data_IF_354359666797
#
_entry.id   IF_354359666797
#
_cell.length_a   1.000
_cell.length_b   1.000
_cell.length_c   1.000
_cell.angle_alpha   90.00
_cell.angle_beta   90.00
_cell.angle_gamma   90.00
#
_symmetry.space_group_name_H-M   'P 1'
#
loop_
_entity.id
_entity.type
_entity.pdbx_description
1 polymer ?
#
# COMPACT_ATOMS: atom_id res chain seq x y z
N UNK A 1 -26.61 9.32 -3.42
CA UNK A 1 -27.43 8.51 -2.66
C UNK A 1 -26.16 7.66 -1.68
N UNK A 2 -25.58 7.18 -2.91
CA UNK A 2 -24.75 5.71 -2.63
C UNK A 2 -23.45 6.31 -1.89
N UNK A 3 -23.20 7.45 -2.12
CA UNK A 3 -21.82 7.75 -1.25
C UNK A 3 -22.10 8.11 0.30
N UNK A 4 -23.22 8.43 0.30
CA UNK A 4 -23.58 8.40 2.04
C UNK A 4 -24.12 7.17 2.42
N UNK A 5 -24.66 6.25 1.67
CA UNK A 5 -24.00 4.70 2.02
C UNK A 5 -23.21 3.98 2.31
N UNK A 6 -22.20 4.40 1.36
CA UNK A 6 -20.58 3.43 1.16
C UNK A 6 -20.22 4.27 2.44
N UNK A 7 -20.31 5.46 3.05
CA UNK A 7 -19.57 6.25 4.04
C UNK A 7 -19.93 5.61 5.18
N UNK A 8 -21.50 5.41 5.63
CA UNK A 8 -22.26 5.06 6.18
C UNK A 8 -21.96 3.60 6.62
N UNK A 9 -21.85 2.56 5.83
CA UNK A 9 -21.35 1.35 5.99
C UNK A 9 -20.04 0.88 6.07
N UNK A 10 -19.14 1.68 5.73
CA UNK A 10 -18.04 2.02 6.43
C UNK A 10 -17.58 2.08 7.84
N UNK A 11 -18.33 3.03 8.07
CA UNK A 11 -18.49 3.45 9.37
C UNK A 11 -19.01 2.11 10.43
N UNK A 12 -20.14 1.83 10.22
CA UNK A 12 -20.83 0.83 11.00
C UNK A 12 -20.05 -0.16 10.97
N UNK A 13 -19.55 -0.75 9.76
CA UNK A 13 -18.41 -1.89 9.88
C UNK A 13 -17.06 -1.26 10.44
N UNK A 14 -16.26 -0.87 11.26
CA UNK A 14 -15.73 -0.21 11.50
C UNK A 14 -14.39 -0.89 10.24
N UNK A 15 -14.43 -0.66 9.49
CA UNK A 15 -14.06 -0.31 8.07
C UNK A 15 -12.21 0.18 9.03
N UNK A 16 -11.22 -0.56 8.97
CA UNK A 16 -10.15 -0.22 9.00
C UNK A 16 -8.75 0.84 8.27
N UNK A 17 -9.77 1.16 7.12
CA UNK A 17 -9.49 2.57 6.56
C UNK A 17 -9.80 3.79 6.65
N UNK A 18 -11.08 3.78 8.16
CA UNK A 18 -11.36 4.83 8.46
C UNK A 18 -10.82 6.05 8.87
N UNK A 19 -9.30 5.79 9.52
CA UNK A 19 -8.38 6.39 10.10
C UNK A 19 -8.32 7.32 8.83
N UNK A 20 -8.40 7.54 7.51
CA UNK A 20 -8.23 8.04 6.61
C UNK A 20 -8.92 9.54 6.54
N UNK A 21 -10.09 9.34 6.86
CA UNK A 21 -11.31 10.68 6.99
C UNK A 21 -11.89 10.82 7.95
N UNK A 22 -11.99 10.10 9.52
CA UNK A 22 -12.10 9.77 10.24
C UNK A 22 -12.52 11.47 11.02
N UNK A 23 -11.19 11.87 10.97
CA UNK A 23 -10.71 13.63 11.29
C UNK A 23 -10.95 14.62 10.51
N UNK A 24 -11.55 14.62 8.98
CA UNK A 24 -11.39 15.00 8.16
C UNK A 24 -13.11 15.36 8.01
N UNK A 25 -14.22 13.82 8.47
CA UNK A 25 -15.46 14.81 8.01
C UNK A 25 -15.91 15.07 9.34
N UNK A 26 -17.04 15.95 8.98
CA UNK A 26 -17.06 16.71 10.77
C UNK A 26 -18.44 16.00 10.99
N UNK A 27 -18.33 15.42 12.70
CA UNK A 27 -19.54 14.38 12.96
C UNK A 27 -18.95 12.84 12.74
N UNK A 28 -17.50 13.01 12.10
CA UNK A 28 -17.65 11.32 11.85
C UNK A 28 -16.65 10.51 13.05
N UNK A 29 -15.92 11.32 13.50
CA UNK A 29 -15.66 10.81 14.72
C UNK A 29 -16.34 10.41 15.95
N UNK A 30 -17.67 11.52 16.09
CA UNK A 30 -18.41 11.63 17.05
C UNK A 30 -19.43 10.49 16.91
N UNK A 31 -20.09 9.76 15.58
CA UNK A 31 -20.40 8.68 15.66
C UNK A 31 -19.76 7.39 15.41
N UNK A 32 -17.97 7.73 14.95
CA UNK A 32 -17.46 6.47 15.30
C UNK A 32 -17.41 5.75 16.64
N UNK A 33 -16.93 6.96 17.57
CA UNK A 33 -17.13 6.97 19.15
C UNK A 33 -17.97 6.56 19.76
N UNK A 34 -19.22 6.76 19.29
CA UNK A 34 -20.49 6.34 19.55
C UNK A 34 -20.98 7.53 21.11
N UNK A 35 -20.33 8.27 20.68
CA UNK A 35 -21.16 10.25 20.93
C UNK A 35 -22.39 10.15 20.72
N UNK A 36 -22.95 9.61 19.08
CA UNK A 36 -23.74 9.86 18.40
C UNK A 36 -24.22 8.76 17.97
N UNK A 37 -24.96 7.87 17.84
CA UNK A 37 -25.63 7.07 16.74
C UNK A 37 -26.47 7.51 15.76
N UNK A 38 -27.04 8.28 15.27
CA UNK A 38 -27.31 8.82 14.10
C UNK A 38 -26.81 9.97 13.57
N UNK A 39 -26.43 8.71 12.50
CA UNK A 39 -25.18 9.05 11.05
C UNK A 39 -25.76 10.29 10.40
N UNK A 40 -27.14 11.49 10.59
CA UNK A 40 -27.34 12.59 9.53
C UNK A 40 -26.67 13.78 10.24
N UNK A 41 -25.98 13.68 11.60
CA UNK A 41 -25.38 14.05 11.81
C UNK A 41 -23.95 14.45 11.36
N UNK A 42 -23.44 13.38 10.62
CA UNK A 42 -22.01 12.82 9.77
C UNK A 42 -22.77 14.19 8.55
N UNK A 43 -21.48 14.65 8.22
CA UNK A 43 -20.96 15.86 7.01
C UNK A 43 -20.68 15.06 6.08
N UNK A 44 -21.71 14.48 5.33
CA UNK A 44 -21.56 13.70 4.02
C UNK A 44 -23.16 13.86 3.73
N UNK A 45 -23.74 14.79 2.76
CA UNK A 45 -25.00 14.38 2.31
C UNK A 45 -24.97 14.67 0.43
N UNK A 46 -26.13 14.09 -0.41
CA UNK A 46 -27.10 13.73 -1.27
C UNK A 46 -27.75 15.13 -1.44
N UNK A 47 -26.82 16.04 -1.94
CA UNK A 47 -28.15 17.27 -2.16
C UNK A 47 -28.93 16.68 -3.39
N UNK A 48 -28.79 15.91 -4.23
CA UNK A 48 -29.57 15.05 -5.21
C UNK A 48 -28.91 14.37 -6.09
N UNK A 49 -29.49 13.82 -7.24
CA UNK A 49 -28.86 12.53 -7.62
C UNK A 49 -27.75 12.54 -7.94
N UNK A 50 -26.78 13.88 -8.55
CA UNK A 50 -25.41 14.07 -8.98
C UNK A 50 -24.62 14.61 -8.04
N UNK A 51 -24.84 15.26 -7.04
CA UNK A 51 -24.31 16.10 -6.47
C UNK A 51 -24.17 15.53 -4.94
N UNK A 52 -22.81 15.59 -4.30
CA UNK A 52 -22.71 14.96 -2.93
C UNK A 52 -21.99 16.02 -2.81
N UNK A 53 -22.25 16.42 -1.59
CA UNK A 53 -21.59 17.17 -0.69
C UNK A 53 -21.12 16.70 0.51
N UNK A 54 -19.33 17.38 1.06
CA UNK A 54 -18.73 16.89 2.19
C UNK A 54 -18.64 17.84 2.93
N UNK A 55 -18.91 18.18 3.95
CA UNK A 55 -18.27 19.22 5.56
C UNK A 55 -17.11 18.67 6.19
N UNK A 56 -16.20 19.54 5.79
CA UNK A 56 -15.02 18.91 6.40
C UNK A 56 -14.73 19.71 7.74
N UNK A 57 -14.46 19.23 8.69
CA UNK A 57 -13.84 19.90 10.09
C UNK A 57 -12.43 21.23 9.86
N UNK A 58 -11.78 21.11 8.87
CA UNK A 58 -11.58 22.57 8.47
C UNK A 58 -10.79 21.95 7.23
N UNK A 59 -10.04 23.14 6.66
CA UNK A 59 -9.96 23.41 4.95
C UNK A 59 -8.28 21.83 5.02
N UNK A 60 -8.50 21.31 3.65
CA UNK A 60 -7.89 20.30 3.69
C UNK A 60 -7.73 20.09 2.53
N UNK A 61 -6.02 20.40 1.83
CA UNK A 61 -5.93 20.86 0.67
C UNK A 61 -5.67 19.86 -0.09
N UNK A 62 -5.61 17.92 0.18
CA UNK A 62 -5.73 16.75 -0.47
C UNK A 62 -6.89 16.48 0.10
N UNK A 63 -7.84 16.90 -0.15
CA UNK A 63 -9.20 16.34 0.50
C UNK A 63 -9.77 15.57 -1.02
N UNK A 64 -8.96 15.88 -2.54
CA UNK A 64 -9.41 15.13 -3.58
C UNK A 64 -8.52 14.28 -3.84
N UNK A 65 -7.88 14.12 -3.26
CA UNK A 65 -6.77 12.78 -2.93
C UNK A 65 -6.97 11.85 -2.22
N UNK A 66 -7.89 12.00 -1.06
CA UNK A 66 -8.63 11.00 -0.25
C UNK A 66 -10.30 10.49 -0.56
N UNK A 67 -10.46 11.41 -1.48
CA UNK A 67 -11.83 10.79 -2.42
C UNK A 67 -11.62 9.86 -3.53
N UNK A 68 -10.00 9.58 -4.11
CA UNK A 68 -9.33 7.91 -4.72
C UNK A 68 -9.48 6.61 -3.63
N UNK A 69 -9.65 6.78 -2.11
CA UNK A 69 -9.65 6.23 -1.49
C UNK A 69 -11.00 5.35 -1.18
N UNK A 70 -10.72 3.79 -1.46
CA UNK A 70 -11.55 2.93 -1.57
C UNK A 70 -12.76 3.16 -0.25
N UNK A 71 -12.69 3.50 0.92
CA UNK A 71 -13.31 4.03 2.16
C UNK A 71 -14.52 5.26 1.75
N UNK A 72 -14.53 6.02 0.43
CA UNK A 72 -15.35 6.85 -0.07
C UNK A 72 -15.69 6.09 -1.05
N UNK A 73 -15.82 5.15 -1.46
CA UNK A 73 -16.41 5.03 -2.60
C UNK A 73 -17.99 4.13 -2.72
N UNK A 74 -18.88 4.89 -3.51
CA UNK A 74 -20.31 4.27 -3.79
C UNK A 74 -20.34 2.95 -3.31
N UNK A 75 -21.88 2.77 -2.26
CA UNK A 75 -22.01 1.17 -2.02
C UNK A 75 -23.91 1.57 -2.37
N UNK A 76 -24.40 0.65 -3.02
CA UNK A 76 -25.34 0.79 -3.80
C UNK A 76 -26.83 0.14 -2.30
N UNK A 77 -27.59 0.84 -2.10
CA UNK A 77 -28.21 1.06 -0.86
C UNK A 77 -29.21 -0.30 -0.40
N UNK A 78 -30.03 -0.81 -1.78
CA UNK A 78 -30.59 -1.74 -2.37
C UNK A 78 -29.69 -2.88 -2.16
N UNK A 79 -29.03 -3.41 -3.33
CA UNK A 79 -27.75 -4.48 -3.21
C UNK A 79 -27.59 -4.49 -1.76
N UNK A 80 -27.45 -3.46 -1.12
CA UNK A 80 -26.88 -3.43 0.08
C UNK A 80 -27.44 -4.48 1.32
N UNK A 81 -28.93 -3.42 1.27
CA UNK A 81 -29.90 -4.30 2.60
C UNK A 81 -30.10 -5.79 1.61
N UNK A 82 -30.29 -6.30 -0.20
CA UNK A 82 -30.67 -7.02 -0.07
C UNK A 82 -29.51 -8.68 0.01
N UNK A 83 -28.16 -8.45 0.35
CA UNK A 83 -27.06 -9.16 0.61
C UNK A 83 -26.97 -9.11 2.28
N UNK A 84 -27.37 -8.28 3.25
CA UNK A 84 -27.31 -8.49 4.21
C UNK A 84 -26.00 -8.67 4.94
N UNK A 85 -25.58 -9.33 5.61
CA UNK A 85 -24.16 -10.11 6.13
C UNK A 85 -23.33 -10.65 5.32
N UNK A 86 -24.41 -11.04 3.80
CA UNK A 86 -23.46 -11.38 2.72
C UNK A 86 -22.84 -10.76 1.90
N UNK A 87 -22.82 -9.11 1.82
CA UNK A 87 -22.32 -8.09 1.19
C UNK A 87 -20.52 -8.55 1.71
N UNK A 88 -19.86 -8.35 0.38
CA UNK A 88 -18.80 -8.84 0.10
C UNK A 88 -17.75 -9.65 0.92
N UNK A 89 -18.26 -10.74 0.57
CA UNK A 89 -18.09 -12.02 0.67
C UNK A 89 -17.14 -12.69 -0.19
N UNK A 90 -16.09 -13.39 -0.23
CA UNK A 90 -15.46 -13.70 -1.38
C UNK A 90 -16.00 -14.74 -2.49
N UNK A 91 -17.45 -14.51 -2.95
CA UNK A 91 -18.27 -14.36 -4.00
C UNK A 91 -18.12 -13.39 -5.11
N UNK A 92 -18.31 -13.89 -6.40
CA UNK A 92 -18.60 -12.75 -7.54
C UNK A 92 -20.33 -11.66 -7.15
N UNK A 93 -20.84 -12.90 -6.92
CA UNK A 93 -22.41 -12.34 -6.25
C UNK A 93 -22.73 -11.62 -4.67
N UNK A 94 -21.30 -11.39 -4.22
CA UNK A 94 -21.51 -10.52 -2.96
C UNK A 94 -21.44 -9.15 -2.92
N UNK A 95 -20.63 -8.92 -4.08
CA UNK A 95 -20.61 -6.91 -4.28
C UNK A 95 -21.60 -6.49 -5.84
N UNK A 96 -21.50 -5.37 -5.73
CA UNK A 96 -21.87 -4.75 -7.25
C UNK A 96 -20.96 -4.10 -7.68
N UNK A 97 -21.15 -3.87 -8.84
CA UNK A 97 -19.39 -2.82 -9.66
C UNK A 97 -20.41 -1.94 -9.98
N UNK A 98 -19.50 -0.68 -10.41
CA UNK A 98 -19.39 0.31 -11.06
C UNK A 98 -17.89 1.02 -11.80
N UNK A 99 -17.05 0.00 -11.81
CA UNK A 99 -15.84 -0.30 -12.31
C UNK A 99 -16.04 -0.39 -13.74
N UNK A 100 -14.58 -0.56 -14.05
CA UNK A 100 -14.24 -1.14 -15.69
C UNK A 100 -14.44 -2.70 -15.75
N UNK A 101 -14.38 -3.18 -15.14
CA UNK A 101 -14.62 -4.56 -14.55
C UNK A 101 -15.45 -5.54 -13.91
N UNK A 102 -15.83 -6.31 -14.29
CA UNK A 102 -16.96 -7.57 -13.27
C UNK A 102 -16.35 -8.11 -12.57
N UNK A 103 -15.95 -8.91 -11.33
CA UNK A 103 -15.65 -10.07 -10.83
C UNK A 103 -16.30 -11.40 -11.74
N UNK A 104 -15.87 -12.14 -12.26
CA UNK A 104 -16.26 -13.29 -13.28
C UNK A 104 -16.34 -14.57 -12.14
N UNK A 105 -14.93 -14.63 -11.53
CA UNK A 105 -14.91 -16.19 -10.99
C UNK A 105 -13.88 -15.76 -9.83
N UNK A 106 -13.66 -16.16 -8.90
CA UNK A 106 -12.60 -16.13 -7.28
C UNK A 106 -12.55 -17.51 -7.00
N UNK A 107 -11.40 -18.69 -7.49
CA UNK A 107 -11.25 -19.56 -7.05
C UNK A 107 -10.26 -19.61 -5.94
N UNK A 108 -10.31 -19.82 -5.13
CA UNK A 108 -9.00 -20.07 -3.74
C UNK A 108 -8.00 -20.94 -4.44
N UNK A 109 -6.52 -20.25 -3.94
CA UNK A 109 -5.50 -20.66 -4.48
C UNK A 109 -5.36 -20.81 -6.03
N UNK A 110 -6.00 -20.43 -7.23
CA UNK A 110 -6.23 -20.72 -8.59
C UNK A 110 -5.69 -19.40 -8.96
N UNK A 111 -7.57 -18.89 -8.83
CA UNK A 111 -7.20 -17.02 -10.06
C UNK A 111 -7.80 -16.93 -9.46
N UNK A 112 -8.47 -15.04 -9.83
CA UNK A 112 -9.40 -14.32 -10.13
C UNK A 112 -9.40 -13.64 -11.39
N UNK A 113 -10.89 -13.82 -12.24
CA UNK A 113 -11.11 -13.71 -13.10
C UNK A 113 -11.88 -12.53 -13.20
N UNK A 114 -11.42 -11.60 -14.10
CA UNK A 114 -12.39 -10.12 -14.51
C UNK A 114 -12.85 -10.54 -16.08
N UNK A 115 -14.18 -9.61 -15.79
CA UNK A 115 -14.42 -9.25 -17.90
C UNK A 115 -14.69 -7.88 -17.59
N UNK A 116 -14.84 -7.22 -18.75
CA UNK A 116 -14.55 -5.89 -18.63
C UNK A 116 -16.67 -5.78 -18.44
N UNK A 117 -16.82 -4.35 -18.32
CA UNK A 117 -18.07 -4.31 -17.54
C UNK A 117 -18.29 -3.42 -18.65
N UNK A 118 -19.93 -3.71 -19.27
CA UNK A 118 -20.24 -3.32 -20.64
C UNK A 118 -20.70 -1.87 -19.95
N UNK A 119 -21.70 -1.86 -18.68
CA UNK A 119 -22.47 -0.96 -18.10
C UNK A 119 -21.12 0.08 -17.68
N UNK A 120 -20.39 0.22 -17.81
CA UNK A 120 -19.14 1.16 -17.29
C UNK A 120 -18.93 2.34 -18.18
N UNK A 121 -19.29 3.76 -17.33
CA UNK A 121 -19.38 5.03 -18.39
C UNK A 121 -18.46 5.47 -19.13
N UNK A 122 -17.25 4.67 -19.19
CA UNK A 122 -16.06 4.91 -20.11
C UNK A 122 -15.60 3.76 -20.69
N UNK A 123 -16.49 2.31 -21.20
CA UNK A 123 -16.45 1.35 -21.31
C UNK A 123 -15.94 0.97 -22.82
N UNK A 124 -15.77 2.34 -23.80
CA UNK A 124 -15.40 2.38 -25.04
C UNK A 124 -13.71 3.13 -25.00
N UNK A 125 -13.50 3.03 -23.72
CA UNK A 125 -11.93 3.50 -23.69
C UNK A 125 -11.10 2.24 -22.80
N UNK A 126 -12.18 0.91 -22.37
CA UNK A 126 -11.52 -0.34 -22.26
C UNK A 126 -11.13 -1.11 -23.35
N UNK A 127 -9.89 -1.44 -23.40
CA UNK A 127 -9.29 -2.11 -24.49
C UNK A 127 -8.85 -3.83 -23.99
N UNK A 128 -9.29 -3.82 -22.88
CA UNK A 128 -9.11 -5.37 -22.74
C UNK A 128 -10.28 -6.24 -21.98
N UNK A 129 -10.83 -6.99 -22.95
CA UNK A 129 -11.79 -7.85 -22.23
C UNK A 129 -11.88 -8.69 -21.48
N UNK A 130 -10.64 -9.06 -20.48
CA UNK A 130 -10.60 -10.27 -19.85
C UNK A 130 -9.22 -10.30 -19.42
N UNK A 131 -9.25 -10.19 -17.76
CA UNK A 131 -8.33 -9.95 -16.40
C UNK A 131 -8.07 -11.29 -16.52
N UNK A 132 -6.96 -12.46 -16.19
CA UNK A 132 -6.34 -13.17 -15.05
C UNK A 132 -5.44 -12.93 -14.39
N UNK A 133 -6.05 -13.25 -12.80
CA UNK A 133 -5.26 -12.91 -11.67
C UNK A 133 -4.48 -14.34 -11.49
N UNK A 134 -3.39 -15.13 -11.84
CA UNK A 134 -3.21 -16.26 -11.20
C UNK A 134 -2.45 -16.12 -9.73
N UNK A 135 -3.03 -17.04 -9.01
CA UNK A 135 -2.19 -17.21 -7.83
C UNK A 135 -1.46 -17.72 -8.07
N UNK A 136 0.46 -17.43 -7.58
CA UNK A 136 1.16 -17.67 -7.51
C UNK A 136 1.72 -17.36 -6.04
N UNK A 137 2.30 -19.27 -4.92
CA UNK A 137 2.68 -19.23 -3.76
C UNK A 137 3.92 -18.87 -3.27
N UNK A 138 4.89 -19.11 -4.10
CA UNK A 138 6.07 -18.80 -4.47
C UNK A 138 6.99 -19.80 -3.89
N UNK A 139 6.25 -20.94 -3.89
CA UNK A 139 7.07 -22.31 -3.89
C UNK A 139 8.21 -22.62 -5.36
N UNK A 140 7.87 -22.67 -6.38
CA UNK A 140 8.52 -22.65 -7.67
C UNK A 140 8.81 -21.23 -8.57
N UNK A 141 9.78 -20.52 -8.21
CA UNK A 141 10.08 -18.98 -9.11
C UNK A 141 9.94 -19.47 -10.14
N UNK A 142 10.44 -20.50 -10.85
CA UNK A 142 10.75 -21.00 -11.86
C UNK A 142 9.68 -21.11 -13.19
N UNK A 143 8.09 -21.17 -12.28
CA UNK A 143 7.23 -21.43 -13.07
C UNK A 143 6.51 -20.53 -13.50
N UNK A 144 7.27 -19.12 -13.19
CA UNK A 144 6.60 -17.57 -13.49
C UNK A 144 7.23 -17.40 -14.93
N UNK A 145 8.60 -17.65 -15.45
CA UNK A 145 9.02 -17.59 -16.39
C UNK A 145 8.15 -18.79 -17.60
N UNK A 146 8.18 -19.71 -16.79
CA UNK A 146 7.89 -20.85 -17.64
C UNK A 146 6.59 -20.36 -18.17
N UNK A 147 5.69 -20.18 -17.17
CA UNK A 147 4.15 -19.26 -18.04
C UNK A 147 4.16 -18.52 -18.71
N UNK A 148 4.87 -17.34 -18.59
CA UNK A 148 4.94 -16.22 -19.50
C UNK A 148 5.79 -16.55 -20.99
N UNK A 149 6.65 -17.55 -20.92
CA UNK A 149 7.17 -17.93 -22.57
C UNK A 149 6.41 -18.96 -23.08
N UNK A 150 5.28 -19.97 -22.40
CA UNK A 150 4.07 -20.59 -22.76
C UNK A 150 3.26 -20.04 -23.49
N UNK A 151 2.96 -18.27 -23.18
CA UNK A 151 2.26 -17.25 -23.38
C UNK A 151 1.31 -16.95 -22.54
N UNK A 152 1.04 -17.80 -21.34
CA UNK A 152 -0.08 -17.94 -20.31
C UNK A 152 -0.09 -16.82 -19.65
N UNK A 153 1.37 -16.10 -19.41
CA UNK A 153 1.30 -14.58 -18.40
C UNK A 153 1.40 -13.73 -19.84
N UNK A 154 1.06 -12.93 -19.51
CA UNK A 154 1.50 -11.61 -20.55
C UNK A 154 2.71 -10.94 -19.64
N UNK A 155 2.78 -10.98 -18.23
CA UNK A 155 4.29 -10.67 -17.65
C UNK A 155 4.44 -11.45 -16.32
N UNK A 156 5.66 -11.65 -15.81
CA UNK A 156 6.08 -12.29 -15.53
C UNK A 156 7.28 -11.69 -13.99
N UNK A 157 7.39 -12.05 -13.38
CA UNK A 157 8.60 -11.30 -12.34
C UNK A 157 9.45 -12.51 -12.44
N UNK A 158 10.86 -11.86 -12.79
CA UNK A 158 12.24 -12.40 -13.11
C UNK A 158 13.22 -12.09 -12.14
N UNK A 159 13.53 -13.26 -11.40
CA UNK A 159 14.05 -13.39 -10.51
C UNK A 159 15.75 -13.57 -10.30
N UNK A 160 16.24 -12.37 -9.78
CA UNK A 160 17.76 -12.95 -10.35
C UNK A 160 18.75 -13.96 -9.94
N UNK A 161 18.33 -14.51 -8.66
CA UNK A 161 18.75 -15.82 -8.16
C UNK A 161 18.31 -17.22 -8.15
N UNK A 162 17.30 -17.10 -9.24
CA UNK A 162 16.64 -17.75 -9.99
C UNK A 162 17.92 -18.67 -10.90
N UNK A 163 18.13 -19.93 -10.59
CA UNK A 163 19.09 -21.24 -12.27
C UNK A 163 18.85 -20.69 -13.12
N UNK A 164 17.58 -20.23 -13.31
CA UNK A 164 17.15 -19.95 -15.11
C UNK A 164 17.62 -18.92 -15.17
N UNK A 165 18.17 -17.73 -14.43
CA UNK A 165 18.18 -15.91 -14.77
C UNK A 165 18.76 -15.85 -16.31
N UNK A 166 20.03 -16.43 -16.20
CA UNK A 166 20.77 -15.58 -17.32
C UNK A 166 20.65 -16.53 -18.86
N UNK A 167 19.73 -17.64 -18.50
CA UNK A 167 19.23 -18.00 -19.97
C UNK A 167 17.97 -16.66 -20.06
N UNK A 168 16.90 -16.53 -19.26
CA UNK A 168 15.91 -15.80 -20.02
C UNK A 168 16.41 -14.50 -19.98
N UNK A 169 17.38 -13.76 -18.84
CA UNK A 169 18.12 -12.85 -19.60
C UNK A 169 18.57 -12.57 -20.69
N UNK A 170 19.13 -13.29 -21.40
CA UNK A 170 19.26 -13.54 -22.96
C UNK A 170 18.29 -13.22 -23.73
N UNK A 171 17.72 -14.34 -23.07
CA UNK A 171 16.50 -14.59 -24.30
C UNK A 171 15.49 -13.43 -24.21
N UNK A 172 15.32 -13.01 -23.52
CA UNK A 172 14.27 -11.70 -23.64
C UNK A 172 14.79 -9.67 -23.21
N UNK A 173 16.02 -10.15 -22.92
CA UNK A 173 17.05 -8.54 -22.83
C UNK A 173 16.03 -7.56 -23.54
N UNK A 174 15.23 -7.32 -24.72
CA UNK A 174 14.27 -6.71 -24.73
C UNK A 174 12.90 -6.54 -24.42
N UNK A 175 12.64 -7.47 -23.36
CA UNK A 175 11.63 -7.32 -22.86
C UNK A 175 11.28 -7.38 -21.36
N UNK A 176 12.86 -6.78 -20.52
CA UNK A 176 12.86 -7.09 -19.63
C UNK A 176 12.89 -5.27 -19.02
N UNK A 177 11.83 -5.06 -18.03
CA UNK A 177 11.59 -3.40 -17.77
C UNK A 177 11.77 -3.58 -16.03
N UNK A 178 12.55 -2.43 -15.63
CA UNK A 178 12.61 -2.51 -14.02
C UNK A 178 11.01 -1.65 -13.92
N UNK A 179 10.12 -1.67 -13.06
CA UNK A 179 8.88 -1.32 -12.63
C UNK A 179 9.39 -0.12 -12.24
N UNK A 180 8.10 0.67 -12.12
CA UNK A 180 9.04 2.22 -11.84
C UNK A 180 8.97 1.70 -9.98
N UNK A 181 9.32 2.82 -9.42
CA UNK A 181 9.22 3.33 -8.09
C UNK A 181 7.71 3.35 -7.65
N UNK A 182 7.08 2.63 -6.68
CA UNK A 182 5.64 2.66 -5.96
C UNK A 182 5.69 4.12 -4.64
N UNK A 183 5.07 4.46 -4.46
CA UNK A 183 4.41 5.39 -3.23
C UNK A 183 4.82 4.55 -1.73
N UNK A 184 5.30 3.05 -2.05
CA UNK A 184 5.98 2.48 -0.60
C UNK A 184 7.33 2.41 -0.16
N UNK A 185 7.24 2.59 0.69
CA UNK A 185 8.55 2.44 1.37
C UNK A 185 8.65 1.02 2.37
N UNK A 186 9.56 -0.06 2.29
CA UNK A 186 9.66 -0.83 3.36
C UNK A 186 10.94 -0.62 4.38
N UNK A 187 10.66 -0.57 5.41
CA UNK A 187 11.46 -0.38 6.83
C UNK A 187 11.43 -1.29 7.48
N UNK A 188 12.21 -1.73 8.37
CA UNK A 188 12.53 -2.42 10.03
C UNK A 188 11.84 -1.58 11.01
N UNK A 189 11.62 -1.78 11.61
CA UNK A 189 11.33 -1.58 13.07
C UNK A 189 11.34 -1.20 14.23
N UNK A 190 11.69 -0.85 15.09
CA UNK A 190 11.86 -1.58 16.70
C UNK A 190 11.00 -1.54 17.38
N UNK A 191 10.24 -2.52 17.95
CA UNK A 191 8.93 -2.65 19.18
C UNK A 191 9.57 -2.15 20.34
N UNK A 192 9.53 -0.62 20.60
CA UNK A 192 10.04 0.32 21.76
C UNK A 192 9.38 -0.27 22.88
N UNK A 193 7.98 -0.68 22.82
CA UNK A 193 7.30 -1.10 23.97
C UNK A 193 6.78 -2.45 23.81
N UNK A 194 7.29 -3.19 23.73
CA UNK A 194 7.02 -4.70 23.38
C UNK A 194 6.39 -5.50 24.83
N UNK A 195 4.83 -5.68 24.77
CA UNK A 195 4.41 -5.73 26.03
C UNK A 195 4.36 -7.89 26.41
N UNK A 196 4.25 -8.46 24.89
CA UNK A 196 4.14 -9.91 24.74
C UNK A 196 5.36 -10.73 24.62
N UNK A 197 5.68 -11.67 24.83
CA UNK A 197 6.56 -12.46 24.60
C UNK A 197 6.19 -13.87 23.80
N UNK A 198 4.57 -14.10 23.45
CA UNK A 198 4.36 -15.32 22.90
C UNK A 198 5.08 -15.67 21.71
N UNK A 199 5.56 -14.91 20.72
CA UNK A 199 6.18 -14.95 19.08
C UNK A 199 7.51 -14.53 19.42
N UNK A 200 8.79 -15.08 20.43
CA UNK A 200 9.48 -14.65 20.40
C UNK A 200 11.05 -15.75 20.43
N UNK A 201 12.25 -16.29 20.20
CA UNK A 201 13.02 -17.23 20.72
C UNK A 201 13.32 -16.94 22.51
N UNK A 202 13.46 -16.00 22.53
CA UNK A 202 13.82 -15.13 24.06
C UNK A 202 12.70 -15.67 25.01
N UNK A 203 13.45 -16.93 25.72
CA UNK A 203 12.52 -17.51 26.89
C UNK A 203 12.48 -17.30 28.19
N UNK A 204 14.34 -16.79 28.67
CA UNK A 204 14.50 -16.21 29.45
C UNK A 204 14.08 -14.91 30.14
N UNK A 205 14.05 -13.93 31.51
CA UNK A 205 13.99 -13.02 31.77
C UNK A 205 15.17 -12.23 31.49
N UNK A 206 16.07 -12.62 31.62
CA UNK A 206 17.58 -11.79 31.33
C UNK A 206 17.81 -11.91 29.83
N UNK A 207 17.25 -12.69 29.01
CA UNK A 207 17.55 -12.49 27.74
C UNK A 207 16.40 -11.37 26.97
N UNK A 208 14.83 -11.06 28.00
CA UNK A 208 13.78 -10.01 27.30
C UNK A 208 14.31 -8.88 27.92
N UNK A 209 14.83 -8.32 29.48
CA UNK A 209 15.27 -7.39 30.11
C UNK A 209 16.57 -6.82 28.78
N UNK A 210 17.37 -7.78 28.68
CA UNK A 210 18.79 -7.25 27.52
C UNK A 210 18.29 -6.89 26.24
N UNK A 211 17.64 -7.50 25.65
CA UNK A 211 16.52 -7.59 24.27
C UNK A 211 16.21 -6.30 24.46
N UNK A 212 15.03 -5.37 25.70
CA UNK A 212 14.03 -4.45 25.91
C UNK A 212 15.35 -3.28 26.26
N UNK A 213 16.54 -3.75 26.74
CA UNK A 213 17.63 -2.62 26.82
C UNK A 213 18.33 -2.00 25.80
N UNK A 214 18.39 -3.04 24.67
CA UNK A 214 19.28 -2.68 23.70
C UNK A 214 18.65 -2.10 22.59
N UNK A 215 17.33 -2.46 22.84
CA UNK A 215 15.88 -1.79 21.53
C UNK A 215 15.98 -0.32 22.13
N UNK A 216 16.20 0.11 23.57
CA UNK A 216 15.60 1.18 24.05
C UNK A 216 17.03 2.28 23.40
N UNK A 217 18.21 1.49 23.45
CA UNK A 217 19.40 2.56 23.24
C UNK A 217 18.90 2.75 21.80
N UNK A 218 19.62 4.09 21.36
CA UNK A 218 19.38 4.94 20.20
C UNK A 218 20.84 4.40 19.74
N UNK A 219 22.05 4.64 20.26
CA UNK A 219 22.80 4.31 19.41
C UNK A 219 22.85 3.06 18.81
N UNK A 220 22.34 1.59 19.57
CA UNK A 220 21.93 0.43 18.94
C UNK A 220 21.32 0.54 18.13
N UNK A 221 20.41 1.24 18.04
CA UNK A 221 19.20 1.34 16.75
C UNK A 221 19.82 1.69 15.58
N UNK A 222 20.35 2.82 16.17
CA UNK A 222 21.28 3.58 14.53
C UNK A 222 22.42 2.64 14.21
N UNK A 223 23.17 2.06 15.09
CA UNK A 223 24.06 1.19 14.50
C UNK A 223 23.56 0.06 13.72
N UNK A 224 22.34 -0.83 13.70
CA UNK A 224 21.68 -1.72 12.75
C UNK A 224 21.22 -0.69 11.97
N UNK A 225 21.07 0.45 11.87
CA UNK A 225 20.50 1.12 10.48
C UNK A 225 21.86 1.58 9.53
N UNK A 226 23.19 1.54 10.21
CA UNK A 226 24.28 1.99 9.80
C UNK A 226 24.90 0.92 9.25
N UNK A 227 24.65 -0.38 9.91
CA UNK A 227 25.02 -1.85 9.41
C UNK A 227 24.54 -2.69 8.08
N UNK A 228 23.43 -2.35 8.38
CA UNK A 228 22.38 -2.78 6.83
C UNK A 228 22.79 -2.46 5.42
N UNK A 229 23.53 -2.36 4.38
CA UNK A 229 23.79 -3.19 3.30
C UNK A 229 22.65 -3.01 2.42
N UNK A 230 22.21 -1.85 2.13
CA UNK A 230 21.02 -1.97 1.13
C UNK A 230 21.37 -2.39 -0.38
N UNK A 231 22.42 -1.93 -0.89
CA UNK A 231 22.58 -2.26 -2.21
C UNK A 231 22.80 -3.54 -1.85
N UNK A 232 23.50 -4.41 -1.16
CA UNK A 232 23.76 -5.46 -1.44
C UNK A 232 22.35 -6.41 -1.13
N UNK A 233 21.87 -5.80 -0.37
CA UNK A 233 20.08 -6.54 -0.24
C UNK A 233 19.17 -6.38 -1.60
N UNK A 234 19.37 -5.14 -2.13
CA UNK A 234 18.48 -4.62 -3.14
C UNK A 234 19.38 -5.71 -4.31
N UNK A 235 20.35 -5.96 -4.51
CA UNK A 235 21.20 -6.44 -5.82
C UNK A 235 20.49 -8.28 -5.62
N UNK A 236 20.31 -8.50 -4.36
CA UNK A 236 19.56 -10.06 -4.76
C UNK A 236 18.15 -10.11 -4.42
N UNK A 237 17.18 -9.25 -4.63
CA UNK A 237 15.84 -8.93 -5.25
C UNK A 237 15.58 -8.61 -6.19
N UNK A 238 16.59 -7.73 -6.60
CA UNK A 238 16.06 -7.02 -8.33
C UNK A 238 18.06 -6.69 -9.10
N UNK A 239 18.76 -7.38 -9.00
CA UNK A 239 20.02 -7.99 -9.60
C UNK A 239 20.70 -6.62 -9.21
N UNK A 240 22.72 -7.06 -9.78
CA UNK A 240 23.09 -6.19 -9.76
C UNK A 240 22.76 -5.04 -10.35
N UNK A 241 22.19 -4.38 -11.35
CA UNK A 241 21.77 -3.36 -11.95
C UNK A 241 20.74 -2.79 -11.66
N UNK A 242 20.05 -3.23 -10.53
CA UNK A 242 18.76 -3.16 -10.18
C UNK A 242 18.84 -2.63 -8.39
N UNK A 243 19.81 -2.98 -8.28
CA UNK A 243 20.27 -2.73 -7.18
C UNK A 243 20.15 -1.79 -6.04
N UNK A 244 20.40 -0.37 -6.45
CA UNK A 244 20.54 0.66 -6.35
C UNK A 244 18.77 1.47 -6.34
N UNK A 245 18.34 0.61 -7.42
CA UNK A 245 16.69 1.52 -8.31
C UNK A 245 15.77 1.30 -7.20
N UNK A 246 15.69 0.66 -5.57
CA UNK A 246 15.01 0.04 -4.97
C UNK A 246 14.96 1.13 -3.67
N UNK A 247 16.17 1.30 -3.58
CA UNK A 247 16.47 2.27 -2.36
C UNK A 247 15.88 3.57 -2.24
N UNK A 248 14.93 3.59 -0.95
CA UNK A 248 14.49 4.66 -0.26
C UNK A 248 15.21 5.42 1.10
N UNK A 249 15.33 6.35 0.86
CA UNK A 249 16.27 7.10 2.05
C UNK A 249 15.18 7.87 3.23
N UNK A 250 14.16 8.15 2.80
CA UNK A 250 13.25 8.34 3.64
C UNK A 250 11.43 7.81 3.35
N UNK A 251 10.60 8.05 4.72
CA UNK A 251 9.52 7.03 4.57
C UNK A 251 8.38 8.14 3.25
N UNK A 252 9.17 9.65 3.05
CA UNK A 252 8.20 10.65 2.50
C UNK A 252 9.22 10.79 1.09
N UNK A 253 9.08 10.67 -0.02
CA UNK A 253 9.43 10.43 -1.15
C UNK A 253 10.54 12.12 -0.76
N UNK A 254 11.72 12.24 -1.20
CA UNK A 254 12.96 13.42 -1.22
C UNK A 254 12.11 14.74 -2.17
N UNK A 255 11.53 14.48 -3.02
CA UNK A 255 11.00 15.28 -3.75
C UNK A 255 9.64 15.23 -4.08
N UNK A 256 9.00 14.88 -2.56
CA UNK A 256 7.49 15.53 -2.33
C UNK A 256 6.82 16.65 -2.14
N UNK A 257 7.68 17.53 -1.89
CA UNK A 257 7.25 18.87 -1.94
C UNK A 257 8.64 19.84 -2.21
N UNK A 258 8.42 21.05 -2.03
CA UNK A 258 9.62 21.87 -2.56
C UNK A 258 9.20 23.16 -1.31
N UNK A 259 9.93 23.25 -0.34
CA UNK A 259 10.22 24.29 0.81
C UNK A 259 11.35 25.33 0.19
N UNK A 260 11.04 26.81 -0.70
CA UNK A 260 12.05 27.74 -0.90
C UNK A 260 12.65 27.31 -1.88
N UNK A 261 12.78 26.95 -2.94
CA UNK A 261 13.20 26.25 -3.57
C UNK A 261 14.06 24.94 -3.45
N UNK A 262 14.38 24.39 -2.32
CA UNK A 262 15.09 23.00 -1.64
C UNK A 262 13.78 21.76 -1.58
N UNK A 263 14.00 20.67 -1.96
CA UNK A 263 13.39 19.46 -1.84
C UNK A 263 13.22 19.11 -0.81
N UNK A 264 12.18 18.72 -0.33
CA UNK A 264 11.80 18.06 1.01
C UNK A 264 13.11 17.20 1.84
N UNK A 265 14.05 16.18 1.04
CA UNK A 265 15.30 15.52 1.59
C UNK A 265 16.24 16.44 1.56
N UNK A 266 16.69 17.33 0.82
CA UNK A 266 17.53 18.63 1.28
C UNK A 266 17.25 19.31 2.31
N UNK A 267 16.13 19.74 2.29
CA UNK A 267 15.92 20.02 3.99
C UNK A 267 15.90 19.09 5.54
N UNK A 268 15.69 17.89 5.19
CA UNK A 268 15.70 16.83 6.07
C UNK A 268 17.10 16.96 6.40
N UNK A 269 18.27 16.74 4.92
CA UNK A 269 19.44 16.60 4.94
C UNK A 269 19.99 17.22 6.27
N UNK A 270 19.66 18.65 5.84
CA UNK A 270 20.65 20.20 6.69
C UNK A 270 20.52 19.62 8.12
N UNK A 271 19.14 19.13 8.36
CA UNK A 271 18.34 19.47 9.76
C UNK A 271 18.94 17.91 10.51
N UNK A 272 19.49 17.10 9.84
CA UNK A 272 19.86 15.82 10.70
C UNK A 272 21.26 15.95 11.62
N UNK A 273 21.70 17.17 11.49
CA UNK A 273 23.23 17.33 12.25
C UNK A 273 22.97 17.70 13.76
N UNK A 274 21.59 18.23 14.09
CA UNK A 274 20.53 18.37 14.99
C UNK A 274 21.00 16.53 15.73
N UNK A 275 20.67 15.96 15.02
CA UNK A 275 20.48 14.34 15.91
C UNK A 275 22.13 13.19 16.06
N UNK A 276 23.12 14.06 15.82
CA UNK A 276 23.99 13.81 15.59
C UNK A 276 25.32 14.00 14.52
N UNK A 277 26.49 14.16 14.72
CA UNK A 277 27.63 14.31 13.37
C UNK A 277 27.85 13.43 13.12
N UNK A 278 27.12 12.06 13.32
CA UNK A 278 27.14 11.32 11.91
C UNK A 278 26.52 11.22 11.07
N UNK A 279 25.33 12.13 10.85
CA UNK A 279 24.46 12.22 9.77
C UNK A 279 25.06 13.76 9.38
N UNK A 280 26.15 14.06 9.49
CA UNK A 280 26.65 15.26 8.50
C UNK A 280 26.91 15.36 7.31
N UNK A 281 26.37 15.85 6.20
CA UNK A 281 26.48 15.59 4.75
C UNK A 281 25.64 14.48 3.92
N UNK A 282 25.06 13.66 4.43
CA UNK A 282 23.87 12.84 4.49
C UNK A 282 22.94 13.47 3.20
N UNK A 283 23.33 12.24 1.96
CA UNK A 283 22.31 12.53 1.16
C UNK A 283 20.90 11.70 0.85
N UNK A 284 19.72 12.49 0.97
CA UNK A 284 18.29 10.92 1.12
C UNK A 284 17.94 11.38 -0.28
N UNK A 285 18.35 11.76 -1.15
CA UNK A 285 17.69 11.60 -2.42
C UNK A 285 17.94 9.69 -2.96
N UNK A 286 16.74 8.87 -3.62
CA UNK A 286 16.65 8.17 -3.68
C UNK A 286 17.68 7.64 -4.87
N UNK A 287 17.43 6.42 -4.75
CA UNK A 287 18.07 5.62 -6.00
C UNK A 287 19.80 5.30 -5.50
N UNK A 288 20.26 5.23 -4.53
CA UNK A 288 21.73 5.63 -3.83
C UNK A 288 21.57 4.65 -2.32
N UNK A 289 22.68 4.41 -1.36
CA UNK A 289 22.40 4.06 -0.35
C UNK A 289 23.13 5.51 0.19
N UNK A 290 22.43 6.16 0.78
CA UNK A 290 23.01 7.26 1.80
C UNK A 290 24.16 7.27 2.55
N UNK A 291 24.53 6.10 3.22
CA UNK A 291 25.27 6.05 4.35
C UNK A 291 26.62 5.42 4.36
N UNK A 292 27.15 5.39 2.88
CA UNK A 292 28.38 4.82 2.48
C UNK A 292 29.17 5.88 0.88
#
# INVERSE_FOLDING_TARGET
QDFVTGLQYAADKKSEALYLVQDSVAGLDDYITGKTSDFSTVGVKALDDQTVQYTLVKPELYWNSKTLATILFPVNADFLKSKGDDFGKADPSSILYNGPFLMKALVSKSAIEYKKNPNYWDAKNVFVDDVKLTYYDGSDQESLERNFTAGAYTTARLFPNSSSYEGIKEKYKNNIIYSMQNSTSYFFNFNLDRKSYNYTSKTSDIEKKSTQEAVLNKNFRQAINFAFDRTSYGAQSEGKEGATKILRNLVVPPNFVSIKGKDFGEVVASKMVNYGKEWQGINFADGQDPYY
#
